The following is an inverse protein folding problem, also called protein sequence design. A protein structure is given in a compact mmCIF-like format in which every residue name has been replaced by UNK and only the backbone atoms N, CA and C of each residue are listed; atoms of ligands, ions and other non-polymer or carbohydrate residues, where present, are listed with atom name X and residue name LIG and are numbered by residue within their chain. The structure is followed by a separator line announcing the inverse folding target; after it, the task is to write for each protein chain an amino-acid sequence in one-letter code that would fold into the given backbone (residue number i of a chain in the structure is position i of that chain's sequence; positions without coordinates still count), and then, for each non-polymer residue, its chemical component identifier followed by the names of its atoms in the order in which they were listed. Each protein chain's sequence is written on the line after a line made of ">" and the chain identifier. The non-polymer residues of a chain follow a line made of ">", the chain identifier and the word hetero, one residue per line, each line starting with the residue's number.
data_IF_794929538227
#
_entry.id   IF_794929538227
#
_cell.length_a   1.000
_cell.length_b   1.000
_cell.length_c   1.000
_cell.angle_alpha   90.00
_cell.angle_beta   90.00
_cell.angle_gamma   90.00
#
_symmetry.space_group_name_H-M   'P 1'
#
loop_
_entity.id
_entity.type
_entity.pdbx_description
1 polymer ?
#
# COMPACT_ATOMS: atom_id res chain seq x y z
N UNK A 1 -0.06 -12.91 -24.41
CA UNK A 1 -1.27 -12.07 -24.01
C UNK A 1 -0.19 -11.46 -22.65
N UNK A 2 -0.23 -12.24 -21.68
CA UNK A 2 0.17 -11.01 -20.34
C UNK A 2 1.82 -9.94 -20.36
N UNK A 3 2.87 -10.98 -21.09
CA UNK A 3 3.69 -10.07 -21.29
C UNK A 3 3.46 -8.84 -22.46
N UNK A 4 2.74 -8.87 -23.46
CA UNK A 4 2.52 -7.85 -23.81
C UNK A 4 1.68 -6.81 -23.30
N UNK A 5 0.93 -7.47 -22.21
CA UNK A 5 -0.42 -6.55 -21.31
C UNK A 5 0.94 -6.18 -20.63
N UNK A 6 1.79 -6.60 -20.07
CA UNK A 6 2.62 -5.74 -18.58
C UNK A 6 3.48 -4.82 -19.16
N UNK A 7 3.86 -4.79 -20.63
CA UNK A 7 4.64 -4.19 -21.74
C UNK A 7 4.06 -3.09 -21.60
N UNK A 8 2.81 -3.17 -22.29
CA UNK A 8 1.83 -1.28 -22.36
C UNK A 8 1.52 -0.87 -21.23
N UNK A 9 1.56 -1.41 -19.84
CA UNK A 9 1.16 -0.90 -18.85
C UNK A 9 2.75 -0.41 -18.39
N UNK A 10 3.78 -0.67 -19.00
CA UNK A 10 5.26 -0.01 -18.19
C UNK A 10 5.32 1.79 -18.86
N UNK A 11 4.22 2.21 -20.29
CA UNK A 11 4.64 2.87 -20.73
C UNK A 11 5.12 3.92 -19.87
N UNK A 12 5.36 4.21 -18.75
CA UNK A 12 5.14 5.34 -17.35
C UNK A 12 6.66 5.20 -17.32
N UNK A 13 7.46 4.11 -17.60
CA UNK A 13 8.78 4.22 -16.74
C UNK A 13 9.92 5.22 -17.98
N UNK A 14 9.80 5.75 -18.97
CA UNK A 14 10.33 6.41 -20.10
C UNK A 14 10.50 7.88 -18.92
N UNK A 15 9.14 8.35 -18.38
CA UNK A 15 8.89 9.49 -16.98
C UNK A 15 9.61 9.28 -15.96
N UNK A 16 10.01 8.17 -15.42
CA UNK A 16 10.50 7.78 -14.14
C UNK A 16 11.92 7.99 -13.92
N UNK A 17 12.47 8.65 -12.99
CA UNK A 17 13.87 8.84 -12.38
C UNK A 17 14.41 7.53 -12.49
N UNK A 18 15.66 7.13 -12.39
CA UNK A 18 16.45 5.34 -12.05
C UNK A 18 15.84 4.64 -10.72
N UNK A 19 15.58 6.04 -9.91
CA UNK A 19 15.41 4.92 -8.51
C UNK A 19 14.08 4.50 -8.62
N UNK A 20 12.88 5.54 -9.06
CA UNK A 20 11.20 5.39 -9.33
C UNK A 20 11.21 3.75 -10.77
N UNK A 21 11.96 3.98 -11.16
CA UNK A 21 11.89 3.17 -12.24
C UNK A 21 12.38 1.50 -11.78
N UNK A 22 13.28 1.59 -11.20
CA UNK A 22 13.71 0.42 -9.77
C UNK A 22 12.68 -0.03 -9.06
N UNK A 23 12.12 0.94 -8.43
CA UNK A 23 10.86 0.85 -7.87
C UNK A 23 9.54 -0.12 -8.25
N UNK A 24 9.60 0.66 -9.90
CA UNK A 24 8.44 0.70 -10.54
C UNK A 24 8.17 -1.04 -11.16
N UNK A 25 9.53 -1.55 -11.41
CA UNK A 25 10.08 -2.70 -11.92
C UNK A 25 10.06 -3.25 -10.98
N UNK A 26 10.59 -3.50 -10.00
CA UNK A 26 10.07 -4.26 -8.29
C UNK A 26 8.95 -4.67 -8.64
N UNK A 27 8.01 -3.73 -8.35
CA UNK A 27 6.33 -4.38 -8.58
C UNK A 27 6.09 -5.25 -9.56
N UNK A 28 6.88 -6.07 -10.47
CA UNK A 28 6.99 -6.85 -11.63
C UNK A 28 7.01 -8.13 -11.32
N UNK A 29 8.21 -8.38 -10.41
CA UNK A 29 8.41 -9.51 -9.51
C UNK A 29 7.51 -10.38 -8.70
N UNK A 30 6.23 -10.13 -8.17
CA UNK A 30 5.23 -11.01 -7.97
C UNK A 30 4.94 -11.75 -9.06
N UNK A 31 4.25 -11.22 -10.11
CA UNK A 31 3.78 -11.49 -11.34
C UNK A 31 5.14 -12.87 -12.21
N UNK A 32 6.13 -12.41 -12.04
CA UNK A 32 7.30 -13.55 -12.18
C UNK A 32 7.31 -14.73 -11.57
N UNK A 33 6.48 -15.78 -11.80
CA UNK A 33 6.38 -16.90 -10.66
C UNK A 33 7.89 -17.63 -10.74
N UNK A 34 8.62 -17.55 -11.73
CA UNK A 34 10.03 -17.70 -11.89
C UNK A 34 11.04 -17.09 -12.54
N UNK A 35 12.26 -17.75 -12.88
CA UNK A 35 13.03 -16.92 -13.94
C UNK A 35 12.53 -17.02 -15.33
N UNK A 36 12.04 -18.07 -15.30
CA UNK A 36 11.34 -17.99 -16.91
C UNK A 36 10.87 -17.21 -16.84
N UNK A 37 9.38 -16.91 -16.51
CA UNK A 37 9.00 -15.72 -17.14
C UNK A 37 9.76 -14.32 -16.88
N UNK A 38 10.83 -14.14 -15.97
CA UNK A 38 11.21 -13.08 -16.06
C UNK A 38 12.03 -12.83 -17.43
N UNK A 39 12.96 -13.96 -17.68
CA UNK A 39 13.71 -14.19 -18.84
C UNK A 39 12.62 -13.74 -20.26
N UNK A 40 11.54 -14.70 -20.20
CA UNK A 40 11.10 -14.39 -21.31
C UNK A 40 9.79 -13.04 -21.38
N UNK A 41 10.22 -11.72 -20.33
CA UNK A 41 9.73 -11.08 -20.14
C UNK A 41 10.80 -9.51 -20.88
N UNK A 42 11.72 -10.46 -20.37
CA UNK A 42 12.98 -9.40 -20.46
C UNK A 42 13.32 -9.53 -22.83
N UNK A 43 13.47 -10.79 -23.22
CA UNK A 43 13.06 -10.84 -24.81
C UNK A 43 11.94 -10.33 -25.13
N UNK A 44 10.61 -10.22 -24.50
CA UNK A 44 10.12 -8.97 -25.25
C UNK A 44 10.27 -7.71 -24.79
N UNK A 45 10.86 -7.11 -24.06
CA UNK A 45 11.50 -5.49 -23.87
C UNK A 45 12.25 -5.39 -24.94
N UNK A 46 13.50 -6.50 -25.11
CA UNK A 46 13.99 -6.23 -25.92
C UNK A 46 13.58 -6.28 -27.35
N UNK A 47 13.01 -7.27 -27.29
CA UNK A 47 12.81 -7.31 -29.10
C UNK A 47 11.33 -6.09 -29.26
N UNK A 48 11.07 -5.44 -28.98
CA UNK A 48 10.44 -3.76 -28.76
C UNK A 48 10.82 -2.94 -29.43
N UNK A 49 12.30 -2.67 -29.12
CA UNK A 49 13.50 -2.05 -29.77
C UNK A 49 13.28 -0.37 -29.61
N UNK A 50 12.36 -0.16 -28.34
CA UNK A 50 12.27 0.87 -28.02
C UNK A 50 12.96 1.42 -26.70
N UNK A 51 13.01 2.63 -26.60
CA UNK A 51 13.41 3.08 -24.77
C UNK A 51 13.11 2.61 -23.83
N UNK A 52 11.44 2.63 -23.80
CA UNK A 52 11.07 1.90 -22.72
C UNK A 52 11.46 0.10 -22.34
N UNK A 53 11.65 0.07 -23.69
CA UNK A 53 12.29 -1.31 -23.70
C UNK A 53 13.54 -1.90 -23.25
N UNK A 54 14.54 -0.67 -23.67
CA UNK A 54 16.05 -0.65 -23.46
C UNK A 54 16.38 -0.52 -21.68
N UNK A 55 14.98 0.39 -20.87
CA UNK A 55 15.01 1.12 -18.98
C UNK A 55 14.52 -0.21 -18.93
N UNK A 56 13.43 -0.76 -19.15
CA UNK A 56 12.84 -2.26 -18.49
C UNK A 56 14.04 -3.09 -18.23
N UNK A 57 15.04 -3.22 -19.54
CA UNK A 57 15.56 -4.54 -19.47
C UNK A 57 17.16 -3.96 -18.75
N UNK A 58 17.29 -2.85 -18.65
CA UNK A 58 18.28 -2.19 -17.45
C UNK A 58 17.68 -2.19 -16.03
N UNK A 59 17.20 -2.01 -15.93
CA UNK A 59 16.60 -1.76 -14.47
C UNK A 59 16.65 -3.56 -14.07
N UNK A 60 15.72 -4.41 -14.77
CA UNK A 60 16.00 -6.00 -14.52
C UNK A 60 16.75 -6.39 -13.99
N UNK A 61 17.63 -5.95 -15.25
CA UNK A 61 19.39 -6.34 -15.14
C UNK A 61 19.77 -5.80 -13.62
N UNK A 62 19.94 -4.60 -13.07
CA UNK A 62 20.38 -4.15 -12.26
C UNK A 62 20.15 -4.97 -10.53
N UNK A 63 18.24 -5.09 -10.88
CA UNK A 63 17.39 -5.82 -9.64
C UNK A 63 17.49 -7.14 -9.18
N UNK A 64 18.18 -7.70 -10.61
CA UNK A 64 18.45 -9.20 -10.35
C UNK A 64 20.13 -9.69 -10.04
N UNK A 65 20.83 -8.19 -9.97
CA UNK A 65 22.54 -8.67 -10.15
C UNK A 65 22.64 -9.32 -8.75
N UNK A 66 23.52 -9.80 -8.83
CA UNK A 66 23.72 -10.91 -7.56
C UNK A 66 22.79 -11.60 -6.63
N UNK A 67 21.15 -11.41 -6.99
CA UNK A 67 20.28 -12.34 -6.98
C UNK A 67 19.78 -13.25 -7.87
N UNK A 68 19.52 -12.90 -8.68
CA UNK A 68 19.29 -14.36 -10.35
C UNK A 68 20.61 -14.05 -11.39
N UNK A 69 21.20 -15.12 -11.11
CA UNK A 69 22.39 -14.79 -11.76
C UNK A 69 21.91 -15.17 -13.55
N UNK A 70 20.93 -16.03 -13.82
CA UNK A 70 20.05 -16.10 -15.21
C UNK A 70 19.89 -15.11 -15.41
N UNK A 71 18.94 -14.71 -14.87
CA UNK A 71 18.15 -13.20 -15.46
C UNK A 71 19.25 -12.62 -16.14
N UNK A 72 20.07 -12.01 -15.09
CA UNK A 72 21.28 -10.68 -14.95
C UNK A 72 21.46 -10.85 -16.33
N UNK A 73 22.42 -12.24 -16.37
CA UNK A 73 23.14 -12.87 -17.43
C UNK A 73 22.58 -12.38 -19.14
N UNK A 74 21.62 -13.06 -18.80
CA UNK A 74 20.35 -13.15 -19.86
C UNK A 74 20.20 -11.00 -20.16
N UNK A 75 19.37 -10.23 -19.31
CA UNK A 75 19.44 -9.15 -19.85
C UNK A 75 20.19 -8.31 -19.95
N UNK A 76 21.78 -8.55 -19.40
CA UNK A 76 22.97 -7.65 -19.87
C UNK A 76 23.25 -7.95 -21.32
N UNK A 77 23.37 -9.32 -21.70
CA UNK A 77 23.44 -9.61 -23.29
C UNK A 77 22.43 -9.04 -23.89
N UNK A 78 21.45 -8.84 -23.58
CA UNK A 78 20.45 -7.98 -24.33
C UNK A 78 20.09 -6.37 -23.80
N UNK A 79 21.12 -5.83 -23.39
CA UNK A 79 21.08 -4.35 -22.87
C UNK A 79 21.84 -3.59 -24.27
N UNK A 80 21.28 -3.63 -25.34
CA UNK A 80 22.26 -2.95 -26.53
C UNK A 80 21.93 -1.50 -26.35
N UNK A 81 23.54 -0.41 -26.76
CA UNK A 81 23.21 0.69 -26.93
C UNK A 81 23.34 1.41 -25.28
N UNK A 82 23.09 3.36 -25.92
CA UNK A 82 23.40 3.93 -24.92
C UNK A 82 21.56 4.00 -23.88
N UNK A 83 21.67 3.70 -22.71
CA UNK A 83 20.29 4.24 -22.33
C UNK A 83 19.89 5.62 -22.34
N UNK A 84 18.26 5.77 -22.72
CA UNK A 84 17.79 6.87 -22.38
C UNK A 84 17.90 7.60 -21.16
N UNK A 85 18.18 9.06 -21.43
CA UNK A 85 18.09 9.56 -19.92
C UNK A 85 18.00 9.57 -18.45
N UNK A 86 16.30 8.94 -18.36
CA UNK A 86 15.90 8.72 -17.65
C UNK A 86 16.37 6.95 -16.78
N UNK A 87 17.15 6.49 -17.81
CA UNK A 87 18.23 5.32 -16.95
C UNK A 87 19.25 5.73 -16.79
N UNK A 88 20.04 6.88 -16.44
CA UNK A 88 21.35 7.24 -16.14
C UNK A 88 21.54 7.02 -14.37
N UNK A 89 20.34 6.86 -13.68
CA UNK A 89 20.24 6.49 -12.21
C UNK A 89 20.24 5.40 -11.53
N UNK A 90 19.75 4.33 -12.87
CA UNK A 90 19.90 2.98 -12.33
C UNK A 90 21.03 2.27 -11.67
N UNK A 91 20.71 1.64 -10.17
CA UNK A 91 22.19 1.39 -9.68
C UNK A 91 23.39 2.32 -9.15
N UNK A 92 22.67 3.24 -9.36
CA UNK A 92 23.75 4.42 -8.70
C UNK A 92 23.48 4.83 -7.38
N UNK A 93 22.27 4.67 -6.59
CA UNK A 93 21.75 4.76 -5.51
C UNK A 93 22.56 4.43 -4.36
N UNK A 94 23.19 5.30 -3.20
CA UNK A 94 23.68 4.52 -1.70
C UNK A 94 23.02 4.77 -0.86
N UNK A 95 23.30 4.14 0.00
CA UNK A 95 22.62 4.18 1.71
C UNK A 95 23.67 5.17 1.98
N UNK A 96 22.98 6.04 2.69
CA UNK A 96 24.15 7.21 3.00
C UNK A 96 23.69 7.69 4.91
N UNK A 97 22.24 7.05 5.25
CA UNK A 97 21.80 7.53 6.40
C UNK A 97 20.75 6.67 6.81
N UNK A 98 20.65 6.59 8.15
CA UNK A 98 19.04 5.70 8.81
C UNK A 98 18.99 6.39 10.30
N UNK A 99 17.73 5.69 9.97
CA UNK A 99 16.69 6.31 11.38
C UNK A 99 15.86 5.37 12.16
N UNK A 100 15.76 4.86 13.19
CA UNK A 100 14.43 4.09 13.74
C UNK A 100 13.56 5.22 14.41
N UNK A 101 11.87 5.04 13.94
CA UNK A 101 11.25 5.30 13.87
C UNK A 101 10.51 5.04 15.08
N UNK A 102 10.02 5.31 16.83
CA UNK A 102 8.78 4.73 17.52
C UNK A 102 7.74 5.92 17.86
N UNK A 103 7.06 5.20 16.78
CA UNK A 103 5.19 5.25 17.43
C UNK A 103 4.25 4.65 18.51
N UNK A 104 3.39 5.15 18.81
CA UNK A 104 2.18 4.35 19.14
C UNK A 104 1.92 2.98 18.75
N UNK A 105 1.82 3.29 17.78
CA UNK A 105 1.54 1.90 16.79
C UNK A 105 2.20 0.89 16.03
N UNK A 106 3.89 1.37 16.43
CA UNK A 106 4.42 0.65 15.35
C UNK A 106 6.14 1.32 15.60
N UNK A 107 6.97 0.66 14.73
CA UNK A 107 8.64 1.11 15.01
C UNK A 107 8.53 0.46 13.53
N UNK A 108 9.78 1.67 13.27
CA UNK A 108 9.94 1.53 11.42
C UNK A 108 11.59 1.79 11.28
N UNK A 109 11.93 1.59 10.00
CA UNK A 109 13.83 1.97 10.01
C UNK A 109 13.36 2.94 8.66
N UNK A 110 13.88 4.06 8.87
CA UNK A 110 14.00 4.73 7.48
C UNK A 110 15.73 4.83 6.71
N UNK A 111 15.73 4.24 5.93
CA UNK A 111 16.78 4.15 5.27
C UNK A 111 16.94 5.19 3.97
N UNK A 112 17.97 5.75 3.82
CA UNK A 112 18.31 7.32 3.06
C UNK A 112 19.00 6.96 2.01
N UNK A 113 18.78 7.32 0.51
CA UNK A 113 19.71 6.94 -0.17
C UNK A 113 20.18 8.32 -0.86
N UNK A 114 21.23 8.33 -0.61
CA UNK A 114 21.25 9.51 -2.36
C UNK A 114 21.86 9.06 -3.56
N UNK A 115 21.38 8.97 -4.80
CA UNK A 115 21.77 9.16 -6.17
C UNK A 115 23.14 9.80 -6.96
N UNK A 116 24.11 9.52 -6.98
CA UNK A 116 25.05 10.08 -7.78
C UNK A 116 25.56 10.31 -8.65
N UNK A 117 24.67 9.56 -9.96
CA UNK A 117 24.85 9.63 -11.18
C UNK A 117 24.30 10.90 -11.70
N UNK A 118 23.90 11.78 -11.25
CA UNK A 118 23.70 12.93 -11.66
C UNK A 118 24.57 14.37 -10.95
N UNK A 119 25.65 14.09 -11.68
CA UNK A 119 26.53 15.31 -11.42
C UNK A 119 25.98 16.51 -12.18
N UNK A 120 26.33 17.46 -11.88
CA UNK A 120 25.40 18.63 -11.63
C UNK A 120 25.48 19.74 -13.22
N UNK A 121 24.85 18.88 -13.81
CA UNK A 121 24.69 18.76 -15.10
C UNK A 121 23.12 18.99 -15.59
N UNK A 122 22.90 20.05 -16.05
CA UNK A 122 21.79 20.58 -16.75
C UNK A 122 20.09 20.42 -16.14
N UNK A 123 20.01 21.03 -15.29
CA UNK A 123 18.41 21.07 -14.86
C UNK A 123 17.75 21.69 -15.83
N UNK A 124 17.02 20.16 -15.96
CA UNK A 124 15.88 20.18 -17.10
C UNK A 124 14.56 21.21 -17.01
N UNK A 125 14.25 22.66 -16.76
CA UNK A 125 13.07 22.62 -16.47
C UNK A 125 11.83 22.03 -16.74
N UNK A 126 10.72 22.05 -15.09
CA UNK A 126 9.79 21.04 -15.72
C UNK A 126 8.91 21.81 -16.51
N UNK A 127 8.37 21.45 -17.77
CA UNK A 127 7.24 21.70 -18.19
C UNK A 127 6.20 21.10 -17.30
N UNK A 128 5.47 21.87 -16.89
CA UNK A 128 4.22 21.77 -16.33
C UNK A 128 3.59 20.68 -16.14
N UNK A 129 4.18 20.41 -14.70
CA UNK A 129 3.12 19.00 -14.53
C UNK A 129 1.99 19.38 -13.87
N UNK A 130 0.77 19.56 -14.45
CA UNK A 130 -0.34 19.88 -14.15
C UNK A 130 -0.67 19.17 -12.68
N UNK A 131 -0.52 19.33 -11.47
CA UNK A 131 -1.54 19.62 -10.26
C UNK A 131 -1.93 18.30 -10.20
N UNK A 132 -0.97 17.38 -9.61
CA UNK A 132 -1.02 16.34 -8.40
C UNK A 132 0.60 16.44 -7.73
N UNK A 133 0.65 16.60 -6.37
CA UNK A 133 1.57 16.72 -5.95
C UNK A 133 2.64 15.39 -5.64
N UNK A 134 3.51 15.01 -6.62
CA UNK A 134 3.66 13.62 -6.10
C UNK A 134 3.93 13.31 -4.98
N UNK A 135 4.30 12.24 -4.06
CA UNK A 135 4.87 12.20 -2.89
C UNK A 135 6.60 11.94 -2.77
N UNK A 136 7.16 12.49 -3.75
CA UNK A 136 8.92 13.01 -3.74
C UNK A 136 9.02 14.48 -3.93
N UNK A 137 9.59 15.21 -2.73
CA UNK A 137 9.25 16.15 -2.85
C UNK A 137 9.31 17.57 -3.48
N UNK A 138 9.18 18.58 -3.10
CA UNK A 138 9.03 19.65 -3.98
C UNK A 138 10.04 19.77 -4.84
N UNK A 139 11.11 18.86 -4.82
CA UNK A 139 12.12 19.53 -5.62
C UNK A 139 12.18 18.33 -7.05
N UNK A 140 11.96 18.73 -7.99
CA UNK A 140 12.22 17.50 -9.16
C UNK A 140 13.50 16.96 -9.90
N UNK A 141 15.00 17.63 -9.07
CA UNK A 141 16.00 17.50 -9.41
C UNK A 141 16.71 16.94 -7.90
N UNK A 142 15.56 16.31 -6.65
CA UNK A 142 15.97 15.72 -5.69
C UNK A 142 15.96 14.68 -5.51
N UNK A 143 17.03 13.63 -6.59
CA UNK A 143 17.10 12.20 -6.52
C UNK A 143 17.37 11.53 -5.21
N UNK A 144 17.07 11.96 -3.97
CA UNK A 144 17.44 11.05 -2.66
C UNK A 144 15.92 10.89 -2.91
N UNK A 145 15.83 9.46 -2.56
CA UNK A 145 14.64 8.65 -1.88
C UNK A 145 15.15 7.80 -0.70
N UNK A 146 13.73 7.28 0.42
CA UNK A 146 13.91 6.74 1.50
C UNK A 146 13.52 5.34 1.05
N UNK A 147 13.61 4.44 1.97
CA UNK A 147 12.96 2.86 2.38
C UNK A 147 12.43 3.24 3.37
N UNK A 148 11.25 3.27 4.14
CA UNK A 148 10.90 2.82 4.89
C UNK A 148 10.21 1.73 4.96
N UNK A 149 10.67 0.89 6.06
CA UNK A 149 10.73 -0.41 6.67
C UNK A 149 9.75 -0.51 8.07
N UNK A 150 8.44 -1.04 7.78
CA UNK A 150 7.91 -1.33 8.86
C UNK A 150 7.59 -2.71 9.32
N UNK A 151 8.04 -2.82 10.81
CA UNK A 151 7.90 -3.13 11.30
C UNK A 151 6.84 -3.53 12.62
N UNK A 152 6.82 -5.22 12.87
CA UNK A 152 5.64 -5.64 13.94
C UNK A 152 6.27 -5.34 15.36
N UNK A 153 5.20 -5.73 16.02
CA UNK A 153 5.53 -5.99 17.88
C UNK A 153 6.59 -6.93 18.10
N UNK A 154 6.82 -8.03 17.55
CA UNK A 154 7.53 -8.68 17.70
C UNK A 154 9.34 -7.98 16.55
N UNK A 155 9.56 -7.07 16.09
CA UNK A 155 10.38 -6.25 15.37
C UNK A 155 10.89 -7.50 13.61
N UNK A 156 9.84 -7.77 13.03
CA UNK A 156 9.82 -8.22 11.89
C UNK A 156 9.62 -7.54 10.80
N UNK A 157 9.90 -7.25 9.64
CA UNK A 157 9.08 -6.96 8.84
C UNK A 157 8.04 -7.03 8.25
N UNK A 158 6.81 -6.20 7.88
CA UNK A 158 5.70 -6.41 7.36
C UNK A 158 5.45 -5.85 6.53
N UNK A 159 5.91 -4.34 6.11
CA UNK A 159 6.00 -3.61 5.04
C UNK A 159 7.12 -2.83 4.53
N UNK A 160 7.25 -2.63 3.39
CA UNK A 160 8.51 -1.95 2.62
C UNK A 160 7.65 -0.69 1.70
N UNK A 161 8.08 0.61 2.02
CA UNK A 161 7.47 1.37 1.22
C UNK A 161 8.57 2.44 0.69
N UNK A 162 8.50 2.91 -0.69
CA UNK A 162 9.11 3.88 -1.42
C UNK A 162 8.93 5.33 -0.95
N UNK A 163 9.65 5.95 -0.24
CA UNK A 163 9.03 7.52 -0.05
C UNK A 163 10.65 8.65 -0.50
N UNK A 164 10.05 10.38 -0.53
CA UNK A 164 10.77 10.74 -0.89
C UNK A 164 12.11 10.92 -0.30
N UNK A 165 12.81 11.68 -0.16
CA UNK A 165 13.94 12.34 0.55
C UNK A 165 13.57 11.83 2.27
N UNK A 166 14.76 11.28 3.45
CA UNK A 166 13.92 10.78 4.47
C UNK A 166 13.77 11.94 5.32
N UNK A 167 14.87 13.30 4.49
CA UNK A 167 14.24 13.81 5.92
C UNK A 167 12.85 15.02 5.82
N UNK A 168 12.26 14.50 4.78
CA UNK A 168 10.90 15.28 4.92
C UNK A 168 10.02 14.26 5.24
N UNK A 169 10.10 13.02 5.01
CA UNK A 169 9.34 11.70 5.60
C UNK A 169 9.67 11.99 7.27
N UNK A 170 10.93 12.64 7.87
CA UNK A 170 10.87 12.76 9.70
C UNK A 170 10.39 13.88 9.90
N UNK A 171 10.63 14.82 8.52
CA UNK A 171 9.63 16.09 9.60
C UNK A 171 8.03 15.83 9.62
N UNK A 172 7.67 15.18 8.31
CA UNK A 172 6.37 15.43 8.60
C UNK A 172 5.38 14.16 9.73
N UNK A 173 6.52 13.05 9.92
CA UNK A 173 5.88 12.36 10.87
C UNK A 173 6.48 12.99 12.28
N UNK A 174 7.01 13.50 12.74
CA UNK A 174 7.68 14.29 13.63
C UNK A 174 6.35 15.26 14.12
N UNK A 175 6.02 16.23 12.77
CA UNK A 175 4.63 16.99 13.02
C UNK A 175 3.98 16.80 13.09
N UNK A 176 3.47 15.32 13.07
CA UNK A 176 2.29 14.71 13.15
C UNK A 176 1.76 14.03 14.24
N UNK A 177 2.69 13.77 15.43
CA UNK A 177 2.60 13.01 16.30
C UNK A 177 3.79 13.68 16.99
N UNK A 178 3.36 14.31 18.19
CA UNK A 178 4.37 14.56 19.16
C UNK A 178 5.40 13.30 20.05
N UNK A 179 4.76 12.54 19.86
CA UNK A 179 5.14 11.29 20.74
C UNK A 179 5.81 10.45 19.91
N UNK A 180 6.28 10.55 18.64
CA UNK A 180 7.10 9.90 17.62
C UNK A 180 8.76 10.25 18.23
N UNK A 181 9.60 9.40 18.37
CA UNK A 181 10.45 9.48 18.74
C UNK A 181 11.19 8.99 17.48
N UNK A 182 12.25 9.69 16.87
CA UNK A 182 13.28 10.19 16.00
C UNK A 182 14.52 9.69 16.36
N UNK A 183 15.72 8.32 16.43
CA UNK A 183 16.75 8.43 16.58
C UNK A 183 17.58 8.23 15.19
N UNK A 184 18.85 8.95 15.22
CA UNK A 184 19.74 8.52 14.26
C UNK A 184 20.57 7.22 14.72
N UNK A 185 20.57 6.34 13.39
CA UNK A 185 21.62 4.95 13.63
C UNK A 185 22.35 4.79 12.69
N UNK A 186 23.49 4.34 12.82
CA UNK A 186 24.84 3.92 11.93
C UNK A 186 23.92 3.48 10.47
N UNK A 187 24.74 3.45 9.96
CA UNK A 187 24.11 2.88 7.96
C UNK A 187 24.15 1.28 8.30
N UNK A 188 25.41 0.97 9.45
CA UNK A 188 25.30 -0.57 9.51
C UNK A 188 24.77 -1.19 10.45
N UNK A 189 24.37 -0.30 11.76
CA UNK A 189 23.65 -1.21 12.87
C UNK A 189 21.85 -0.57 11.75
N UNK A 190 21.65 -0.08 11.08
CA UNK A 190 20.42 -0.07 10.57
C UNK A 190 20.38 -1.10 8.96
N UNK A 191 21.28 -1.54 8.64
CA UNK A 191 21.39 -2.88 7.53
C UNK A 191 20.90 -3.96 8.70
N UNK A 192 22.14 -3.96 9.69
CA UNK A 192 21.98 -5.29 10.43
C UNK A 192 20.52 -5.43 11.10
N UNK A 193 20.42 -4.42 11.15
CA UNK A 193 18.51 -4.26 11.94
C UNK A 193 17.49 -5.25 10.60
N UNK A 194 17.84 -4.42 9.64
CA UNK A 194 16.46 -5.07 8.81
C UNK A 194 17.06 -6.24 7.89
N UNK A 195 18.47 -6.72 8.09
CA UNK A 195 18.58 -8.04 7.79
C UNK A 195 18.09 -9.20 9.14
N UNK A 196 18.47 -9.00 9.65
CA UNK A 196 17.66 -9.75 11.46
C UNK A 196 16.08 -9.27 11.30
N UNK A 197 15.79 -8.40 10.64
CA UNK A 197 13.87 -8.03 10.83
C UNK A 197 13.09 -8.90 9.58
N UNK A 198 14.38 -9.47 8.54
CA UNK A 198 13.45 -9.77 7.37
C UNK A 198 12.64 -10.82 7.36
N UNK A 199 11.74 -11.19 6.62
CA UNK A 199 11.10 -12.20 7.27
C UNK A 199 11.72 -13.73 6.97
N UNK A 200 11.50 -14.90 7.15
CA UNK A 200 12.38 -16.80 6.81
C UNK A 200 11.19 -17.06 5.40
N UNK A 201 11.47 -17.43 4.51
CA UNK A 201 10.45 -18.63 3.77
C UNK A 201 9.86 -19.06 4.44
N UNK A 202 9.58 -20.15 5.43
CA UNK A 202 8.88 -20.53 6.65
C UNK A 202 7.70 -19.20 7.43
N UNK A 203 8.13 -18.17 7.05
CA UNK A 203 7.20 -17.09 7.93
C UNK A 203 5.86 -16.86 6.96
N UNK A 204 5.69 -17.67 6.19
CA UNK A 204 4.24 -17.55 5.56
C UNK A 204 2.94 -17.59 6.61
N UNK A 205 3.42 -16.92 7.16
CA UNK A 205 2.25 -17.22 8.68
C UNK A 205 2.48 -15.30 9.02
N UNK A 206 2.77 -14.58 8.49
CA UNK A 206 2.71 -13.25 8.46
C UNK A 206 2.18 -12.47 7.00
N UNK A 207 1.06 -11.18 7.58
CA UNK A 207 0.63 -10.83 6.73
C UNK A 207 1.36 -9.67 5.86
N UNK A 208 2.06 -9.90 5.14
CA UNK A 208 2.99 -8.82 4.63
C UNK A 208 2.02 -7.69 3.83
N UNK A 209 2.31 -6.56 3.89
CA UNK A 209 1.75 -5.83 3.22
C UNK A 209 1.94 -5.69 2.04
N UNK A 210 1.04 -4.81 1.29
CA UNK A 210 1.74 -4.68 -0.53
C UNK A 210 2.53 -4.11 -0.67
N UNK A 211 3.31 -3.15 -0.44
CA UNK A 211 4.24 -2.55 -0.18
C UNK A 211 5.44 -3.37 -0.04
N UNK A 212 5.62 -4.63 0.70
CA UNK A 212 6.03 -5.41 0.91
C UNK A 212 6.49 -5.98 -0.09
N UNK A 213 5.13 -6.90 -0.66
CA UNK A 213 5.72 -7.60 -2.22
C UNK A 213 6.45 -6.67 -3.28
N UNK A 214 5.82 -5.65 -3.72
CA UNK A 214 6.33 -4.52 -4.49
C UNK A 214 7.51 -4.12 -4.13
N UNK A 215 7.91 -3.92 -3.25
CA UNK A 215 9.37 -3.43 -3.31
C UNK A 215 10.45 -4.49 -2.75
N UNK A 216 10.40 -5.35 -2.48
CA UNK A 216 10.87 -6.44 -1.65
C UNK A 216 12.29 -6.66 -2.68
N UNK A 217 11.82 -6.86 -3.99
CA UNK A 217 13.44 -7.07 -4.70
C UNK A 217 13.66 -5.76 -4.76
N UNK A 218 13.70 -4.45 -5.31
CA UNK A 218 14.32 -3.55 -4.42
C UNK A 218 15.08 -3.16 -3.26
N UNK A 219 14.92 -3.74 -2.14
CA UNK A 219 14.91 -3.73 -0.80
C UNK A 219 16.16 -4.59 -0.58
N UNK A 220 16.03 -5.72 -1.59
CA UNK A 220 16.70 -7.01 -1.37
C UNK A 220 18.14 -6.90 -2.14
N UNK A 221 18.14 -5.96 -3.40
CA UNK A 221 18.99 -5.77 -4.11
C UNK A 221 20.11 -4.53 -3.33
N UNK A 222 19.70 -3.25 -2.54
CA UNK A 222 19.85 -2.44 -2.06
C UNK A 222 20.55 -3.09 -0.61
N UNK A 223 20.17 -4.05 0.01
CA UNK A 223 20.65 -4.65 1.08
C UNK A 223 22.16 -5.58 0.44
N UNK A 224 22.12 -5.83 -0.63
CA UNK A 224 22.71 -6.66 -1.15
C UNK A 224 24.05 -5.89 -1.25
N UNK A 225 23.73 -4.54 -1.66
CA UNK A 225 24.93 -4.01 -2.07
C UNK A 225 25.61 -3.13 -0.93
N UNK A 226 24.81 -2.91 0.18
CA UNK A 226 25.07 -2.15 1.38
C UNK A 226 25.80 -3.20 2.20
N UNK A 227 25.95 -5.10 2.45
CA UNK A 227 25.90 -5.46 3.36
C UNK A 227 26.41 -7.13 2.89
N UNK A 228 26.41 -6.75 1.51
CA UNK A 228 27.26 -8.18 0.94
C UNK A 228 25.91 -9.50 1.11
N UNK A 229 25.20 -9.31 1.98
CA UNK A 229 24.03 -10.17 2.42
C UNK A 229 22.68 -10.39 1.28
N UNK A 230 22.31 -11.46 0.62
CA UNK A 230 21.48 -11.94 -0.14
C UNK A 230 20.25 -12.42 1.20
N UNK A 231 19.19 -11.18 0.81
CA UNK A 231 17.89 -11.71 1.47
C UNK A 231 16.93 -12.50 1.07
N UNK A 232 16.39 -13.42 1.48
CA UNK A 232 15.22 -14.56 0.76
C UNK A 232 14.40 -14.21 0.15
N UNK A 233 14.25 -14.40 -0.92
CA UNK A 233 12.89 -13.65 -1.82
C UNK A 233 11.85 -14.66 -1.06
N UNK A 234 10.65 -13.34 -0.42
CA UNK A 234 9.39 -13.75 0.26
C UNK A 234 8.33 -13.96 -0.22
N UNK A 235 7.43 -15.04 -0.76
CA UNK A 235 6.39 -15.19 -1.42
C UNK A 235 5.59 -14.82 -0.64
N UNK A 236 4.65 -14.19 -0.42
CA UNK A 236 3.07 -14.44 0.31
C UNK A 236 2.66 -15.47 -0.41
N UNK A 237 2.19 -16.47 0.24
CA UNK A 237 1.32 -17.36 0.03
C UNK A 237 0.05 -17.07 -0.52
N UNK A 238 -0.47 -17.34 -2.01
CA UNK A 238 -2.23 -16.68 -1.76
C UNK A 238 -2.81 -16.83 -0.60
N UNK A 239 -2.59 -16.21 0.61
CA UNK A 239 -3.99 -16.18 1.71
C UNK A 239 -4.32 -14.64 0.96
N UNK A 240 -5.15 -15.05 0.53
CA UNK A 240 -6.52 -13.97 0.53
C UNK A 240 -6.26 -12.80 0.95
N UNK A 241 -5.77 -11.58 0.57
CA UNK A 241 -5.03 -10.23 0.90
C UNK A 241 -5.94 -10.19 2.16
N UNK A 242 -6.02 -10.48 3.73
CA UNK A 242 -6.97 -10.06 4.88
C UNK A 242 -6.46 -9.03 4.81
N UNK A 243 -7.15 -7.94 5.31
CA UNK A 243 -6.84 -6.33 4.23
C UNK A 243 -6.20 -5.94 6.10
N UNK A 244 -5.97 -6.28 7.14
CA UNK A 244 -6.07 -5.85 8.07
C UNK A 244 -4.30 -5.97 8.59
N UNK A 245 -3.60 -4.70 8.20
CA UNK A 245 -2.52 -4.70 7.91
C UNK A 245 -1.82 -4.73 10.04
N UNK A 246 -0.86 -6.01 9.69
CA UNK A 246 -0.19 -6.17 11.16
C UNK A 246 -0.68 -7.32 11.93
N UNK A 247 -2.23 -7.27 11.97
CA UNK A 247 -2.68 -7.97 12.09
C UNK A 247 -2.40 -9.72 12.33
N UNK A 248 -2.12 -10.81 13.22
CA UNK A 248 -2.17 -12.13 13.23
C UNK A 248 -3.52 -12.57 13.07
N UNK A 249 -3.56 -13.63 12.12
CA UNK A 249 -4.84 -14.56 12.00
C UNK A 249 -5.54 -14.45 13.42
N UNK A 250 -5.19 -14.91 14.50
CA UNK A 250 -5.64 -14.61 16.16
C UNK A 250 -6.04 -13.36 16.39
N UNK A 251 -5.46 -12.63 16.03
CA UNK A 251 -6.08 -11.06 16.21
C UNK A 251 -6.89 -10.43 15.33
N UNK A 252 -6.84 -11.18 14.64
CA UNK A 252 -8.24 -10.72 13.71
C UNK A 252 -9.11 -11.25 14.15
N UNK A 253 -9.30 -13.11 13.96
CA UNK A 253 -10.37 -13.06 14.87
C UNK A 253 -10.75 -12.95 15.83
N UNK A 254 -9.79 -12.09 16.58
CA UNK A 254 -10.40 -11.58 18.20
C UNK A 254 -10.89 -10.23 18.31
N UNK A 255 -10.29 -9.88 17.02
CA UNK A 255 -10.85 -8.23 16.78
C UNK A 255 -12.52 -8.47 15.90
N UNK A 256 -12.73 -9.43 15.33
CA UNK A 256 -13.89 -9.80 14.25
C UNK A 256 -14.68 -10.18 15.76
N UNK A 257 -14.19 -11.05 16.62
CA UNK A 257 -15.10 -11.68 17.72
C UNK A 257 -15.71 -10.18 18.84
N UNK A 258 -14.70 -9.48 18.96
CA UNK A 258 -15.28 -8.37 19.45
C UNK A 258 -16.09 -6.98 18.75
N UNK A 259 -15.80 -6.87 17.52
CA UNK A 259 -17.20 -5.99 16.61
C UNK A 259 -18.19 -6.53 16.97
N UNK A 260 -18.26 -8.07 17.02
CA UNK A 260 -19.73 -8.91 16.69
C UNK A 260 -20.61 -8.90 17.73
N UNK A 261 -20.03 -8.58 19.00
CA UNK A 261 -19.82 -8.71 20.38
C UNK A 261 -20.47 -7.40 20.38
N UNK A 262 -20.03 -6.28 20.11
CA UNK A 262 -20.26 -4.82 20.60
C UNK A 262 -21.44 -4.72 19.66
N UNK A 263 -21.58 -4.96 18.43
CA UNK A 263 -22.91 -4.74 17.54
C UNK A 263 -23.80 -5.77 18.28
N UNK A 264 -23.79 -7.02 19.14
CA UNK A 264 -24.60 -7.63 19.55
C UNK A 264 -25.45 -6.75 20.54
N UNK A 265 -23.89 -6.10 21.66
CA UNK A 265 -24.93 -5.44 22.42
C UNK A 265 -25.45 -3.87 22.08
N UNK A 266 -25.00 -3.26 21.24
CA UNK A 266 -25.37 -2.11 20.41
C UNK A 266 -26.45 -2.13 20.03
N UNK A 267 -26.87 -3.00 19.35
CA UNK A 267 -27.57 -3.23 18.23
C UNK A 267 -28.87 -4.38 17.75
N UNK A 268 -28.11 -5.47 18.93
CA UNK A 268 -28.13 -6.52 18.54
C UNK A 268 -28.05 -7.21 17.26
N UNK A 269 -27.69 -8.95 16.89
CA UNK A 269 -27.89 -9.47 15.67
C UNK A 269 -28.63 -9.70 15.06
N UNK A 270 -29.02 -9.48 13.78
CA UNK A 270 -30.10 -9.86 13.02
C UNK A 270 -30.47 -12.06 13.20
N UNK A 271 -31.16 -12.05 13.03
CA UNK A 271 -31.93 -13.34 13.40
C UNK A 271 -31.73 -14.67 12.72
N UNK A 272 -32.03 -13.83 11.06
CA UNK A 272 -31.92 -14.56 9.43
C UNK A 272 -32.31 -13.59 8.67
N UNK A 273 -31.66 -13.53 7.40
CA UNK A 273 -31.71 -12.92 6.35
C UNK A 273 -33.06 -13.31 5.69
N UNK A 274 -33.75 -11.99 5.06
CA UNK A 274 -34.82 -12.44 4.02
C UNK A 274 -34.77 -13.23 3.44
N UNK A 275 -35.85 -13.88 2.57
CA UNK A 275 -34.69 -14.42 1.30
C UNK A 275 -35.53 -13.73 0.03
N UNK A 276 -35.39 -12.49 -0.16
CA UNK A 276 -35.08 -11.70 -1.15
C UNK A 276 -33.86 -11.65 -1.59
N UNK A 277 -34.27 -11.77 -2.93
CA UNK A 277 -32.30 -11.22 -3.51
C UNK A 277 -31.96 -9.52 -3.46
N UNK A 278 -32.93 -8.69 -3.44
CA UNK A 278 -32.32 -7.76 -3.43
C UNK A 278 -32.08 -7.16 -1.99
N UNK A 279 -32.23 -7.80 -0.69
CA UNK A 279 -32.09 -7.59 0.21
C UNK A 279 -30.52 -8.24 0.65
N UNK A 280 -30.14 -9.38 -0.47
CA UNK A 280 -29.12 -9.93 -0.36
C UNK A 280 -27.83 -9.57 -0.89
N UNK A 281 -28.25 -8.51 -1.95
CA UNK A 281 -27.37 -8.09 -2.99
C UNK A 281 -27.45 -6.74 -2.13
N UNK A 282 -27.79 -5.84 -1.11
CA UNK A 282 -27.58 -4.80 -0.12
C UNK A 282 -26.75 -5.28 0.59
N UNK A 283 -27.29 -6.59 1.59
CA UNK A 283 -26.11 -7.07 2.44
C UNK A 283 -24.49 -7.39 2.21
N UNK A 284 -24.45 -7.59 0.46
CA UNK A 284 -23.32 -8.25 -0.38
C UNK A 284 -22.66 -6.45 -0.05
N UNK A 285 -23.39 -5.81 -0.79
CA UNK A 285 -22.56 -4.24 -1.14
C UNK A 285 -22.21 -3.76 0.31
N UNK A 286 -22.85 -3.77 1.46
CA UNK A 286 -22.05 -3.28 2.71
C UNK A 286 -20.75 -4.20 2.72
N UNK A 287 -20.98 -5.35 3.07
CA UNK A 287 -20.04 -5.94 3.38
C UNK A 287 -18.65 -6.30 1.98
N UNK A 288 -18.92 -5.57 0.97
CA UNK A 288 -17.70 -5.76 0.36
C UNK A 288 -17.46 -4.09 0.42
N UNK A 289 -17.82 -3.27 0.59
CA UNK A 289 -17.80 -1.90 1.00
C UNK A 289 -16.89 -1.73 2.04
N UNK A 290 -17.30 -2.43 3.12
CA UNK A 290 -16.79 -2.26 4.54
C UNK A 290 -15.24 -2.91 4.57
N UNK A 291 -15.25 -4.13 3.58
CA UNK A 291 -13.96 -4.64 3.54
C UNK A 291 -12.55 -3.93 2.50
N UNK A 292 -12.86 -3.28 1.87
CA UNK A 292 -12.57 -2.52 0.55
C UNK A 292 -12.36 -3.54 -0.77
N UNK A 293 -13.24 -4.56 -0.49
CA UNK A 293 -13.30 -5.93 -1.63
C UNK A 293 -14.40 -5.27 -2.52
N UNK A 294 -14.00 -4.07 -3.68
CA UNK A 294 -15.08 -3.36 -4.34
C UNK A 294 -14.50 -3.87 -5.84
N UNK A 295 -14.75 -4.35 -7.01
CA UNK A 295 -14.28 -4.73 -8.40
C UNK A 295 -14.17 -3.18 -8.93
N UNK A 296 -13.28 -2.86 -9.73
CA UNK A 296 -13.49 -1.47 -10.46
C UNK A 296 -13.47 -0.08 -10.11
N UNK A 297 -13.18 -0.40 -8.71
CA UNK A 297 -12.57 0.83 -7.91
C UNK A 297 -11.22 1.41 -7.95
N UNK A 298 -10.98 2.73 -8.30
CA UNK A 298 -9.70 3.68 -8.08
C UNK A 298 -8.75 3.29 -7.17
N UNK A 299 -7.59 2.53 -7.49
CA UNK A 299 -6.49 2.74 -6.37
C UNK A 299 -6.56 3.29 -4.90
N UNK A 300 -6.37 4.58 -5.50
CA UNK A 300 -6.77 5.93 -4.40
C UNK A 300 -7.99 5.72 -3.45
N UNK A 301 -9.34 5.07 -3.82
CA UNK A 301 -10.71 4.59 -3.47
C UNK A 301 -10.54 3.96 -2.40
N UNK A 302 -9.65 2.45 -3.09
CA UNK A 302 -9.33 1.44 -1.99
C UNK A 302 -8.43 1.81 -0.95
N UNK A 303 -7.73 2.60 -1.60
CA UNK A 303 -7.05 3.11 -0.05
C UNK A 303 -7.62 3.87 0.74
N UNK A 304 -8.73 4.72 0.47
CA UNK A 304 -9.79 5.17 1.29
C UNK A 304 -10.39 4.29 2.36
N UNK A 305 -10.64 3.40 1.80
CA UNK A 305 -11.70 2.44 2.22
C UNK A 305 -11.11 1.29 3.39
N UNK A 306 -9.79 1.18 3.02
CA UNK A 306 -8.75 0.47 3.91
C UNK A 306 -8.31 1.33 4.81
N UNK A 307 -8.15 2.29 4.96
CA UNK A 307 -7.68 3.22 5.74
C UNK A 307 -8.81 3.61 6.82
N UNK A 308 -10.10 2.84 6.86
CA UNK A 308 -11.04 2.91 8.05
C UNK A 308 -10.99 1.65 8.19
N UNK A 309 -10.66 1.89 10.13
CA UNK A 309 -10.37 0.63 10.34
C UNK A 309 -11.90 -0.18 10.94
N UNK A 310 -12.05 -1.22 11.82
CA UNK A 310 -12.96 -2.20 11.78
C UNK A 310 -13.94 -1.08 13.00
N UNK A 311 -13.32 -0.62 13.69
CA UNK A 311 -14.27 0.36 14.68
C UNK A 311 -14.83 1.66 14.35
N UNK A 312 -14.16 1.80 13.25
CA UNK A 312 -14.82 3.50 12.61
C UNK A 312 -16.03 2.68 11.97
N UNK A 313 -15.94 1.80 11.02
CA UNK A 313 -17.17 1.16 10.20
C UNK A 313 -18.65 1.07 11.44
N UNK A 314 -17.69 -0.05 12.37
CA UNK A 314 -18.94 -0.33 13.61
C UNK A 314 -19.63 0.80 14.40
N UNK A 315 -18.51 1.96 14.84
CA UNK A 315 -19.53 3.22 14.85
C UNK A 315 -20.08 4.29 14.41
N UNK A 316 -19.90 4.24 12.85
CA UNK A 316 -20.69 4.49 11.39
C UNK A 316 -22.26 3.73 11.49
N UNK A 317 -21.73 2.64 11.78
CA UNK A 317 -22.71 1.70 11.50
C UNK A 317 -23.93 1.58 12.41
N UNK A 318 -23.39 1.65 13.49
CA UNK A 318 -24.16 1.85 15.09
C UNK A 318 -25.12 2.77 14.80
N UNK A 319 -23.93 4.48 14.71
CA UNK A 319 -24.88 5.32 14.60
C UNK A 319 -26.28 5.81 13.39
N UNK A 320 -25.82 4.95 12.29
CA UNK A 320 -26.61 4.91 11.17
C UNK A 320 -27.76 3.86 11.44
N UNK A 321 -27.73 2.82 11.80
CA UNK A 321 -28.68 2.28 12.52
C UNK A 321 -29.88 2.16 13.47
N UNK A 322 -29.24 3.54 14.01
CA UNK A 322 -29.92 4.19 15.58
C UNK A 322 -31.10 5.40 14.61
N UNK A 323 -30.04 5.62 13.65
CA UNK A 323 -30.66 6.86 13.14
C UNK A 323 -32.10 6.80 12.40
N UNK A 324 -32.07 5.60 11.71
CA UNK A 324 -32.92 5.08 11.19
C UNK A 324 -32.84 4.98 9.94
N UNK A 325 -33.87 4.85 8.70
CA UNK A 325 -34.30 4.80 7.42
C UNK A 325 -34.59 6.10 7.22
N UNK A 326 -34.07 6.39 6.19
CA UNK A 326 -33.99 7.67 5.05
C UNK A 326 -33.58 8.96 5.93
N UNK A 327 -32.07 8.48 6.65
CA UNK A 327 -31.36 9.10 7.41
C UNK A 327 -30.22 9.90 6.32
N UNK A 328 -29.85 11.26 6.08
CA UNK A 328 -29.12 11.94 5.28
C UNK A 328 -27.25 10.96 5.56
N UNK A 329 -26.57 10.61 4.59
CA UNK A 329 -25.18 10.19 5.11
C UNK A 329 -24.37 11.09 4.31
N UNK A 330 -23.81 11.59 5.02
CA UNK A 330 -22.44 12.08 4.36
C UNK A 330 -20.95 11.91 4.88
N UNK A 331 -19.94 11.92 4.39
CA UNK A 331 -18.60 11.43 5.21
C UNK A 331 -18.44 12.49 6.51
N UNK A 332 -19.17 13.22 6.65
CA UNK A 332 -18.61 14.13 8.12
C UNK A 332 -20.02 13.25 9.33
N UNK A 333 -21.23 13.42 8.40
CA UNK A 333 -22.07 12.95 9.57
C UNK A 333 -21.47 11.41 10.10
N UNK A 334 -21.26 10.45 9.28
CA UNK A 334 -20.38 9.60 9.46
C UNK A 334 -19.22 9.53 10.69
N UNK A 335 -18.08 10.21 10.60
CA UNK A 335 -17.49 10.39 11.24
C UNK A 335 -18.21 11.10 12.75
N UNK A 336 -19.23 11.78 12.35
CA UNK A 336 -19.56 12.34 14.11
C UNK A 336 -20.20 11.03 14.91
N UNK A 337 -20.72 9.60 13.93
CA UNK A 337 -21.03 9.00 14.42
C UNK A 337 -20.20 8.48 15.24
N UNK A 338 -19.01 8.24 14.79
CA UNK A 338 -17.74 7.21 15.16
C UNK A 338 -17.02 8.17 16.59
N UNK A 339 -17.53 9.17 16.49
CA UNK A 339 -16.68 9.91 17.70
C UNK A 339 -17.30 10.05 18.44
N UNK A 340 -19.29 9.83 18.38
CA UNK A 340 -20.22 10.09 19.21
C UNK A 340 -20.77 8.59 19.66
N UNK A 341 -20.12 7.23 19.23
CA UNK A 341 -20.59 6.07 19.55
C UNK A 341 -20.43 5.71 20.97
N UNK A 342 -20.80 5.90 21.96
CA UNK A 342 -19.95 4.96 23.28
C UNK A 342 -19.44 3.51 23.66
N UNK A 343 -19.92 2.60 22.26
CA UNK A 343 -19.61 1.41 21.89
C UNK A 343 -18.55 0.95 21.42
N UNK A 344 -17.92 2.18 20.75
CA UNK A 344 -16.58 2.02 20.60
C UNK A 344 -15.68 3.04 21.19
N UNK A 345 -14.65 2.62 21.37
CA UNK A 345 -13.39 3.28 21.92
C UNK A 345 -12.87 4.10 20.78
N UNK A 346 -12.95 4.16 19.25
CA UNK A 346 -12.41 4.69 18.27
C UNK A 346 -12.81 6.29 18.30
N UNK A 347 -11.87 7.03 18.21
CA UNK A 347 -12.20 8.23 17.53
C UNK A 347 -11.27 9.06 16.61
N UNK A 348 -11.76 9.46 15.49
CA UNK A 348 -11.26 10.21 14.35
C UNK A 348 -10.91 11.59 15.26
N UNK A 349 -9.41 11.80 14.63
CA UNK A 349 -8.42 13.01 15.29
C UNK A 349 -9.20 14.02 14.62
N UNK A 350 -8.53 15.24 14.65
CA UNK A 350 -9.04 16.99 14.03
C UNK A 350 -8.28 16.46 12.96
N UNK A 351 -6.61 16.15 12.73
CA UNK A 351 -6.18 16.11 11.88
C UNK A 351 -6.17 15.26 10.92
N UNK A 352 -7.22 13.80 10.94
CA UNK A 352 -7.34 12.80 10.15
C UNK A 352 -8.73 13.02 9.63
N UNK A 353 -9.78 13.70 10.38
CA UNK A 353 -10.78 14.24 9.89
C UNK A 353 -11.57 14.33 8.55
N UNK A 354 -10.56 15.42 7.73
CA UNK A 354 -11.03 15.56 6.15
C UNK A 354 -10.79 14.59 5.66
N UNK A 355 -9.69 13.35 5.84
CA UNK A 355 -9.43 12.41 4.99
C UNK A 355 -10.88 11.43 5.32
N UNK A 356 -10.68 11.10 6.62
CA UNK A 356 -12.18 10.15 7.29
C UNK A 356 -13.03 10.60 6.45
N UNK A 357 -13.60 11.55 6.44
CA UNK A 357 -14.84 12.41 5.70
C UNK A 357 -14.74 11.53 4.43
N UNK A 358 -13.38 11.98 3.14
CA UNK A 358 -13.95 11.95 2.18
C UNK A 358 -13.71 10.06 1.74
N UNK A 359 -12.95 9.19 2.65
CA UNK A 359 -13.11 7.99 2.93
C UNK A 359 -14.62 7.39 2.85
N UNK A 360 -15.39 8.17 3.88
CA UNK A 360 -16.37 7.53 3.95
C UNK A 360 -17.59 7.87 2.95
N UNK A 361 -17.14 9.03 2.23
CA UNK A 361 -17.86 9.82 0.84
C UNK A 361 -17.42 8.86 -0.16
N UNK A 362 -16.57 8.16 -0.39
CA UNK A 362 -16.11 7.34 -1.35
C UNK A 362 -17.26 5.51 -0.60
N UNK A 363 -17.12 5.51 0.39
CA UNK A 363 -17.60 4.49 0.38
C UNK A 363 -19.56 4.71 0.50
N UNK A 364 -20.05 5.70 0.63
CA UNK A 364 -21.69 6.23 0.11
C UNK A 364 -22.25 6.35 -1.14
N UNK A 365 -21.00 6.57 -1.99
CA UNK A 365 -21.07 6.23 -3.13
C UNK A 365 -20.92 5.25 -3.90
N UNK A 366 -19.96 4.63 -3.50
CA UNK A 366 -20.07 2.86 -3.87
C UNK A 366 -21.64 2.19 -3.18
N UNK A 367 -22.13 2.88 -2.36
CA UNK A 367 -23.54 2.00 -1.91
C UNK A 367 -24.65 2.90 -2.40
N UNK A 368 -24.43 4.09 -3.47
CA UNK A 368 -25.05 4.60 -3.81
C UNK A 368 -25.33 3.78 -5.51
N UNK A 369 -23.92 3.66 -5.82
CA UNK A 369 -24.13 2.86 -6.88
C UNK A 369 -24.90 1.80 -7.36
N UNK A 370 -25.28 0.85 -5.91
CA UNK A 370 -25.26 -0.45 -5.38
C UNK A 370 -26.75 -0.11 -5.42
N UNK A 371 -27.50 0.79 -5.00
CA UNK A 371 -29.26 1.45 -4.73
C UNK A 371 -28.76 0.73 -3.26
N UNK A 372 -28.47 0.92 -2.38
CA UNK A 372 -28.46 1.31 -1.27
C UNK A 372 -28.31 2.38 -0.42
N UNK A 373 -28.20 3.66 -0.95
CA UNK A 373 -28.49 4.88 -0.62
C UNK A 373 -28.89 5.49 -1.98
N UNK A 374 -29.70 6.49 -1.99
CA UNK A 374 -30.42 7.30 -2.95
C UNK A 374 -29.39 8.43 -3.48
N UNK A 375 -29.72 9.05 -4.40
CA UNK A 375 -29.54 9.82 -5.21
C UNK A 375 -28.84 11.24 -4.32
N UNK A 376 -30.08 11.22 -3.67
CA UNK A 376 -30.05 12.60 -2.46
C UNK A 376 -29.72 12.13 -1.35
N UNK A 377 -28.44 10.80 -1.19
CA UNK A 377 -28.05 10.39 0.08
C UNK A 377 -28.49 10.01 1.08
N UNK A 378 -29.91 9.32 0.83
CA UNK A 378 -30.14 8.67 1.77
C UNK A 378 -30.12 7.32 2.09
N UNK A 379 -30.58 6.72 3.01
CA UNK A 379 -30.82 5.19 3.30
C UNK A 379 -31.84 4.66 2.77
N UNK A 380 -31.90 4.07 2.03
CA UNK A 380 -33.16 3.76 1.62
C UNK A 380 -33.64 2.81 2.65
N UNK A 381 -34.95 2.26 2.95
CA UNK A 381 -35.56 1.10 3.83
C UNK A 381 -35.06 -0.31 3.80
N UNK A 382 -34.45 -0.81 2.31
CA UNK A 382 -33.72 -1.98 2.35
C UNK A 382 -32.38 -1.92 2.82
N UNK A 383 -31.52 -0.52 2.17
CA UNK A 383 -30.48 0.21 2.80
C UNK A 383 -30.42 -0.33 4.18
N UNK A 384 -30.86 0.55 4.68
CA UNK A 384 -31.02 0.73 5.94
C UNK A 384 -30.95 -1.17 7.34
N UNK A 385 -32.33 -1.49 6.87
CA UNK A 385 -32.64 -2.73 6.96
C UNK A 385 -31.30 -3.95 6.40
N UNK A 386 -30.91 -3.74 6.15
CA UNK A 386 -29.57 -4.79 5.18
C UNK A 386 -28.13 -4.43 6.17
N UNK A 387 -27.75 -3.16 6.46
CA UNK A 387 -26.97 -2.73 7.45
C UNK A 387 -26.59 -3.78 8.55
N UNK A 388 -26.89 -3.72 9.39
CA UNK A 388 -27.03 -5.03 10.67
C UNK A 388 -26.30 -6.57 9.81
N UNK A 389 -26.89 -6.82 9.04
CA UNK A 389 -26.66 -8.21 8.39
C UNK A 389 -25.58 -8.18 7.15
N UNK A 390 -24.97 -6.71 6.69
CA UNK A 390 -24.00 -6.10 5.70
C UNK A 390 -22.75 -6.58 7.02
N UNK A 391 -22.90 -5.72 8.27
CA UNK A 391 -22.03 -5.71 9.00
C UNK A 391 -21.75 -7.20 9.65
N UNK A 392 -22.72 -7.46 10.00
CA UNK A 392 -21.94 -9.26 10.26
C UNK A 392 -21.47 -9.96 9.21
N UNK A 393 -21.81 -9.75 8.05
CA UNK A 393 -21.62 -10.59 6.50
C UNK A 393 -19.63 -9.95 6.44
N UNK A 394 -19.28 -8.58 6.65
CA UNK A 394 -18.44 -8.25 6.71
C UNK A 394 -17.24 -8.69 7.86
N UNK A 395 -18.06 -8.96 8.91
CA UNK A 395 -16.70 -9.57 10.09
C UNK A 395 -16.79 -11.59 10.10
N UNK A 396 -17.74 -12.06 9.73
CA UNK A 396 -17.75 -13.36 9.81
C UNK A 396 -16.79 -14.05 8.51
#
# INVERSE_FOLDING_TARGET
>A
ALLSELYERASIVTKLDGPQLEAWVSGLFPVFDDHVTAVAFVDHCAAAGSDQGSLLVAAIAELTSGLDPATTTHAIALATGTLPAAGAGIGSSELTSAWSVTAKFGKSIVLGFDNHAFGTADVIEPEHFDDEPGELGDNPNDLRHSILVELDDQGQVIDLQLTGPAKVLLDEVTASDDRVIVAEMTVAEAVDAVVRAWPTADAAQYSLGVGFEANQQFVRRRMLVASGQVLPLVRAIDVPVDVHRGMSDADYRDANRAALSTLQAAVGLPDSSPDDDAFARHVAAWASVIRGDVADVAPRERDALLWLEWADWLGAGIGLYRAGAETAADGNTLVDHVNRCPEVSSSIDKADRDYAEWAFDVALDLLQDRGVITDDRRLTVQGHASLRHGLVAAWN
#
